data_IF_731185385111
#
_entry.id   IF_731185385111
#
_cell.length_a   1.000
_cell.length_b   1.000
_cell.length_c   1.000
_cell.angle_alpha   90.00
_cell.angle_beta   90.00
_cell.angle_gamma   90.00
#
_symmetry.space_group_name_H-M   'P 1'
#
loop_
_entity.id
_entity.type
_entity.pdbx_description
1 polymer ?
#
# COMPACT_ATOMS: atom_id res chain seq x y z
N UNK A 1 -19.74 -6.16 9.43
CA UNK A 1 -18.88 -6.01 8.92
C UNK A 1 -17.61 -6.05 9.87
N UNK A 2 -16.40 -6.23 8.65
CA UNK A 2 -15.02 -6.96 9.46
C UNK A 2 -14.32 -5.35 10.42
N UNK A 3 -14.00 -4.45 9.54
CA UNK A 3 -13.75 -3.32 10.55
C UNK A 3 -14.80 -2.22 11.02
N UNK A 4 -15.61 -2.72 11.18
CA UNK A 4 -16.59 -1.89 12.40
C UNK A 4 -16.23 -1.54 13.26
N UNK A 5 -16.04 0.42 13.56
CA UNK A 5 -14.98 1.09 14.35
C UNK A 5 -13.89 1.37 14.66
N UNK A 6 -13.33 0.82 13.63
CA UNK A 6 -12.03 0.82 13.55
C UNK A 6 -11.55 2.34 12.66
N UNK A 7 -10.53 3.04 12.94
CA UNK A 7 -9.85 4.53 12.73
C UNK A 7 -8.54 3.53 11.94
N UNK A 8 -8.76 4.14 10.15
CA UNK A 8 -7.57 3.69 9.15
C UNK A 8 -6.77 4.93 8.49
N UNK A 9 -5.75 4.39 7.95
CA UNK A 9 -4.81 5.21 7.20
C UNK A 9 -4.32 4.65 5.94
N UNK A 10 -4.90 5.42 4.64
CA UNK A 10 -4.38 4.95 3.71
C UNK A 10 -3.53 5.67 2.68
N UNK A 11 -2.73 5.41 2.79
CA UNK A 11 -1.98 6.24 1.44
C UNK A 11 -2.29 6.10 0.19
N UNK A 12 -2.14 7.15 -1.12
CA UNK A 12 -1.90 6.43 -2.36
C UNK A 12 -3.49 5.72 -2.83
N UNK A 13 -4.55 7.01 -1.89
CA UNK A 13 -5.62 6.40 -1.77
C UNK A 13 -6.74 7.20 -3.17
N UNK A 14 -5.87 8.27 -3.98
CA UNK A 14 -6.91 8.84 -5.13
C UNK A 14 -6.92 7.64 -6.25
N UNK A 15 -6.00 6.91 -6.42
CA UNK A 15 -6.54 5.65 -8.05
C UNK A 15 -5.97 4.55 -7.04
N UNK A 16 -6.45 3.44 -8.17
CA UNK A 16 -5.96 2.43 -8.01
C UNK A 16 -6.21 1.50 -6.71
N UNK A 17 -5.14 0.87 -6.07
CA UNK A 17 -5.51 -0.11 -4.90
C UNK A 17 -5.86 0.55 -4.02
N UNK A 18 -4.71 1.49 -3.57
CA UNK A 18 -4.96 2.43 -2.59
C UNK A 18 -6.98 3.11 -2.22
N UNK A 19 -7.47 3.71 -3.42
CA UNK A 19 -8.82 4.26 -3.55
C UNK A 19 -10.01 3.02 -2.87
N UNK A 20 -9.49 1.67 -3.64
CA UNK A 20 -10.49 0.81 -3.88
C UNK A 20 -10.08 -0.42 -2.29
N UNK A 21 -9.54 -0.15 -1.97
CA UNK A 21 -8.90 -0.35 -0.57
C UNK A 21 -9.41 0.56 0.77
N UNK A 22 -9.59 1.89 0.24
CA UNK A 22 -10.30 2.94 1.28
C UNK A 22 -11.64 2.36 1.26
N UNK A 23 -12.22 2.54 0.24
CA UNK A 23 -13.60 2.52 -0.34
C UNK A 23 -14.47 0.96 0.33
N UNK A 24 -13.22 0.08 0.28
CA UNK A 24 -13.85 -1.48 0.61
C UNK A 24 -13.60 -0.99 2.28
N UNK A 25 -12.94 -0.41 3.34
CA UNK A 25 -12.68 -0.66 4.56
C UNK A 25 -13.79 0.23 4.58
N UNK A 26 -14.09 0.87 3.96
CA UNK A 26 -15.24 1.99 4.75
C UNK A 26 -16.69 1.19 4.56
N UNK A 27 -16.97 0.59 3.64
CA UNK A 27 -17.89 -0.54 3.27
C UNK A 27 -17.94 -1.13 4.05
N UNK A 28 -16.96 -1.87 4.85
CA UNK A 28 -16.95 -2.71 6.24
C UNK A 28 -16.35 -2.19 7.34
N UNK A 29 -17.02 -0.86 7.42
CA UNK A 29 -17.12 -0.16 8.68
C UNK A 29 -16.32 0.94 9.00
N UNK A 30 -15.23 0.92 9.00
CA UNK A 30 -14.00 1.44 9.35
C UNK A 30 -14.27 3.07 8.97
N UNK A 31 -13.55 4.09 9.78
CA UNK A 31 -13.27 5.14 9.26
C UNK A 31 -11.79 5.42 8.93
N UNK A 32 -11.83 5.87 7.48
CA UNK A 32 -10.49 6.34 6.54
C UNK A 32 -9.99 7.39 6.62
N UNK A 33 -9.04 7.67 6.86
CA UNK A 33 -8.24 9.27 6.52
C UNK A 33 -7.59 8.54 5.11
N UNK A 34 -7.75 8.94 3.64
CA UNK A 34 -7.33 9.04 2.64
C UNK A 34 -6.72 9.74 2.48
N UNK A 35 -5.12 9.62 2.36
CA UNK A 35 -4.33 10.26 1.73
C UNK A 35 -3.70 10.45 0.34
N UNK A 36 -3.33 11.02 0.04
CA UNK A 36 -2.75 11.56 -1.72
C UNK A 36 -1.41 12.72 -1.59
N UNK A 37 -1.21 13.02 -2.54
CA UNK A 37 -0.33 14.37 -2.88
C UNK A 37 -1.33 15.33 -3.41
N UNK A 38 -1.09 16.57 -3.15
CA UNK A 38 -2.05 17.76 -3.54
C UNK A 38 -2.55 17.90 -4.93
N UNK A 39 -2.32 17.07 -5.58
CA UNK A 39 -2.64 17.70 -7.29
C UNK A 39 -2.96 16.04 -7.59
N UNK A 40 -3.47 15.00 -6.90
CA UNK A 40 -4.42 14.17 -7.21
C UNK A 40 -5.84 14.37 -7.14
N UNK A 41 -6.18 13.44 -7.54
CA UNK A 41 -7.93 13.32 -7.85
C UNK A 41 -8.37 13.07 -6.39
N UNK A 42 -8.21 13.30 -5.34
CA UNK A 42 -8.45 12.60 -4.13
C UNK A 42 -9.80 12.81 -4.08
N UNK A 43 -9.56 14.30 -3.45
CA UNK A 43 -11.57 14.77 -3.68
C UNK A 43 -12.41 14.14 -3.47
N UNK A 44 -12.58 14.34 -5.33
CA UNK A 44 -13.51 13.42 -6.27
C UNK A 44 -13.46 12.23 -6.44
N UNK A 45 -12.19 11.45 -5.88
CA UNK A 45 -12.69 10.24 -6.34
C UNK A 45 -13.27 9.61 -4.65
N UNK A 46 -13.17 10.55 -3.57
CA UNK A 46 -14.10 10.23 -2.61
C UNK A 46 -15.66 10.95 -2.18
N UNK A 47 -15.31 11.87 -2.95
CA UNK A 47 -17.17 12.29 -3.22
C UNK A 47 -18.39 11.82 -2.44
N UNK A 48 -18.86 12.17 -1.69
CA UNK A 48 -20.25 11.19 -1.04
C UNK A 48 -20.01 10.38 -0.15
N UNK A 49 -18.78 9.90 0.27
CA UNK A 49 -18.34 9.07 1.00
C UNK A 49 -18.02 9.69 2.67
N UNK A 50 -19.06 9.18 3.46
CA UNK A 50 -19.52 9.82 4.48
C UNK A 50 -18.09 9.16 5.52
N UNK A 51 -17.63 8.02 5.33
CA UNK A 51 -16.41 7.22 6.20
C UNK A 51 -15.15 7.54 5.76
N UNK A 52 -14.88 8.20 5.03
CA UNK A 52 -14.09 8.83 4.12
C UNK A 52 -13.65 10.34 4.17
N UNK A 53 -12.07 10.55 4.88
CA UNK A 53 -11.85 12.19 4.90
C UNK A 53 -10.76 11.80 3.97
N UNK A 54 -10.76 13.01 3.08
CA UNK A 54 -9.84 12.97 2.18
C UNK A 54 -8.83 13.93 2.75
N UNK A 55 -7.23 13.47 2.78
CA UNK A 55 -6.39 14.43 3.40
C UNK A 55 -4.80 14.73 1.93
N UNK A 56 -4.63 15.89 1.51
CA UNK A 56 -4.09 16.27 0.54
C UNK A 56 -2.51 16.21 1.65
N UNK A 57 -1.65 15.49 1.25
CA UNK A 57 -0.34 15.09 1.85
C UNK A 57 0.84 14.82 1.08
N UNK A 58 1.45 15.52 0.98
CA UNK A 58 3.13 14.40 -0.22
C UNK A 58 4.00 13.47 1.36
N UNK A 59 3.34 12.45 1.36
CA UNK A 59 3.72 11.51 2.00
C UNK A 59 5.44 11.43 2.47
N UNK A 60 6.46 12.08 1.48
CA UNK A 60 7.68 12.54 1.05
C UNK A 60 7.98 13.52 2.22
N UNK A 61 7.12 14.49 2.45
CA UNK A 61 7.75 15.73 3.66
C UNK A 61 7.97 15.56 4.71
N UNK A 62 9.05 15.95 4.87
CA UNK A 62 9.35 15.45 6.74
C UNK A 62 8.09 15.92 7.55
N UNK A 63 7.61 16.63 7.73
CA UNK A 63 6.52 16.63 8.79
C UNK A 63 5.33 15.96 8.19
N UNK A 64 4.73 15.23 6.99
CA UNK A 64 4.27 14.79 6.83
C UNK A 64 3.59 13.37 7.68
N UNK A 65 4.56 12.40 7.94
CA UNK A 65 4.27 11.30 9.03
C UNK A 65 3.39 11.95 10.38
N UNK A 66 4.24 12.82 11.16
CA UNK A 66 3.40 13.44 11.90
C UNK A 66 1.98 14.43 11.86
N UNK A 67 2.10 15.01 10.75
CA UNK A 67 0.65 15.35 9.87
C UNK A 67 -0.47 14.54 10.10
N UNK A 68 0.06 13.28 9.34
CA UNK A 68 -0.91 12.73 8.72
C UNK A 68 -1.93 11.52 9.95
N UNK A 69 -1.04 11.23 10.59
CA UNK A 69 -1.27 10.48 12.14
C UNK A 69 -2.00 11.25 13.10
N UNK A 70 -1.73 12.53 13.52
CA UNK A 70 -2.57 13.92 13.67
C UNK A 70 -3.75 13.76 13.55
N UNK A 71 -3.96 14.13 12.22
CA UNK A 71 -5.15 14.27 11.52
C UNK A 71 -5.97 13.27 11.97
N UNK A 72 -5.46 12.04 11.40
CA UNK A 72 -6.83 10.74 12.06
C UNK A 72 -6.95 10.97 13.51
N UNK A 73 -6.12 10.69 14.46
CA UNK A 73 -6.32 10.82 15.69
C UNK A 73 -7.27 12.04 15.82
N UNK A 74 -7.12 13.28 15.23
CA UNK A 74 -8.30 14.50 15.81
C UNK A 74 -9.41 14.52 15.15
N UNK A 75 -9.56 13.69 14.08
CA UNK A 75 -10.20 13.50 13.56
C UNK A 75 -11.49 11.57 14.52
N UNK A 76 -10.79 10.72 14.67
CA UNK A 76 -11.37 9.87 14.73
C UNK A 76 -11.15 9.38 16.33
N UNK A 77 -10.49 10.03 17.05
CA UNK A 77 -9.63 9.44 18.05
C UNK A 77 -9.11 8.37 18.48
N UNK A 78 -8.55 7.38 17.59
CA UNK A 78 -8.07 6.47 17.46
C UNK A 78 -7.50 5.99 16.22
N UNK A 79 -6.39 5.43 16.04
CA UNK A 79 -5.76 4.57 15.11
C UNK A 79 -5.44 3.23 15.29
N UNK A 80 -6.33 2.35 14.21
CA UNK A 80 -6.07 0.95 14.57
C UNK A 80 -5.23 0.20 12.79
N UNK A 81 -5.20 1.09 12.30
CA UNK A 81 -5.25 0.80 11.04
C UNK A 81 -3.83 1.44 10.01
N UNK A 82 -2.68 1.06 9.66
CA UNK A 82 -1.99 1.68 8.54
C UNK A 82 -1.38 0.74 7.39
N UNK A 83 -2.33 1.36 6.02
CA UNK A 83 -1.98 1.01 5.33
C UNK A 83 -1.31 1.29 4.26
N UNK A 84 0.32 1.58 4.23
CA UNK A 84 1.20 2.41 3.40
C UNK A 84 1.02 1.55 1.86
N UNK A 85 0.18 2.68 0.55
CA UNK A 85 0.42 2.16 -0.42
C UNK A 85 0.73 3.15 -1.30
N UNK A 86 1.18 4.10 -1.25
CA UNK A 86 1.59 5.01 -1.94
C UNK A 86 2.82 4.47 -2.33
N UNK A 87 2.75 4.57 -4.33
CA UNK A 87 4.39 4.34 -4.22
C UNK A 87 4.44 4.86 -6.12
N UNK A 88 5.75 4.91 -6.19
CA UNK A 88 5.88 5.44 -7.91
C UNK A 88 6.81 4.39 -8.12
N UNK A 89 6.66 4.06 -9.62
CA UNK A 89 7.86 3.38 -11.04
C UNK A 89 8.52 3.95 -11.48
N UNK A 90 9.72 4.19 -11.66
CA UNK A 90 10.86 5.36 -12.62
C UNK A 90 11.29 4.15 -13.18
N UNK A 91 10.93 4.06 -14.70
CA UNK A 91 11.77 3.04 -15.52
C UNK A 91 12.94 3.42 -16.09
N UNK A 92 14.35 3.20 -15.70
CA UNK A 92 15.51 3.28 -16.26
C UNK A 92 15.95 2.60 -16.28
N UNK A 93 16.90 2.20 -17.10
CA UNK A 93 18.12 0.76 -17.97
C UNK A 93 19.41 1.86 -16.33
N UNK A 94 19.75 0.65 -15.69
CA UNK A 94 21.51 0.55 -15.38
C UNK A 94 22.51 1.61 -16.10
N UNK A 95 22.73 2.63 -15.36
CA UNK A 95 23.61 3.59 -16.17
C UNK A 95 22.83 4.56 -16.34
N UNK A 96 21.78 4.56 -17.40
CA UNK A 96 20.70 5.61 -17.10
C UNK A 96 19.68 6.21 -16.30
N UNK A 97 19.67 5.66 -15.13
CA UNK A 97 18.85 5.93 -13.74
C UNK A 97 19.39 6.79 -13.31
N UNK A 98 18.78 8.25 -13.04
CA UNK A 98 19.86 9.69 -12.57
C UNK A 98 19.68 9.19 -10.96
N UNK A 99 20.38 10.09 -9.78
CA UNK A 99 20.40 9.85 -8.64
C UNK A 99 18.84 10.44 -8.11
N UNK A 100 18.52 11.53 -8.80
CA UNK A 100 16.96 12.19 -8.44
C UNK A 100 15.90 10.99 -8.61
N UNK A 101 15.83 10.36 -9.49
CA UNK A 101 14.79 9.03 -9.91
C UNK A 101 14.60 7.38 -8.47
N UNK A 102 16.56 7.67 -8.69
CA UNK A 102 16.60 6.83 -7.26
C UNK A 102 16.05 6.87 -6.19
N UNK A 103 16.44 8.51 -6.01
CA UNK A 103 16.13 8.62 -4.29
C UNK A 103 14.25 9.20 -4.57
N UNK A 104 14.25 10.00 -5.63
CA UNK A 104 12.61 9.57 -5.49
C UNK A 104 11.75 8.08 -5.62
N UNK A 105 11.89 7.30 -6.19
CA UNK A 105 11.63 6.14 -5.69
C UNK A 105 11.87 5.46 -4.32
N UNK A 106 13.33 5.42 -3.99
CA UNK A 106 13.24 4.94 -2.35
C UNK A 106 12.39 5.79 -1.61
N UNK A 107 12.50 7.26 -1.75
CA UNK A 107 11.63 7.98 -0.79
C UNK A 107 10.49 7.67 -0.73
N UNK A 108 9.54 7.49 -1.53
CA UNK A 108 8.03 7.38 -1.86
C UNK A 108 7.70 5.89 -1.24
N UNK A 109 8.60 4.82 -1.74
CA UNK A 109 8.19 3.62 -1.74
C UNK A 109 8.56 2.66 -0.51
N UNK A 110 9.67 3.64 0.16
CA UNK A 110 10.63 2.76 1.45
C UNK A 110 10.57 3.88 2.56
N UNK A 111 11.46 4.85 2.28
CA UNK A 111 11.31 5.98 3.64
C UNK A 111 9.97 6.23 4.01
N UNK A 112 8.77 6.72 3.65
CA UNK A 112 7.74 7.19 3.84
C UNK A 112 7.23 5.93 4.28
N UNK A 113 6.99 4.87 4.29
CA UNK A 113 6.58 3.75 5.06
C UNK A 113 7.38 3.62 6.30
N UNK A 114 8.29 3.66 6.07
CA UNK A 114 9.00 3.39 7.67
C UNK A 114 8.64 4.57 8.51
N UNK A 115 8.62 5.88 8.12
CA UNK A 115 8.47 6.80 8.39
C UNK A 115 7.08 7.26 9.34
N UNK A 116 6.26 6.83 8.56
CA UNK A 116 4.90 6.55 8.81
C UNK A 116 4.31 5.41 9.56
N UNK A 117 5.03 4.29 9.80
CA UNK A 117 4.85 3.02 11.11
C UNK A 117 5.30 4.08 11.93
N UNK A 118 6.59 4.68 11.81
CA UNK A 118 7.00 5.28 13.43
C UNK A 118 6.12 6.24 13.75
N UNK A 119 5.97 6.90 12.99
CA UNK A 119 4.87 7.38 13.90
C UNK A 119 3.35 7.11 13.94
N UNK A 120 3.18 6.11 13.55
CA UNK A 120 1.87 5.91 14.01
C UNK A 120 1.94 4.63 15.12
N UNK A 121 3.12 4.17 15.23
CA UNK A 121 3.44 3.28 16.18
C UNK A 121 2.91 3.81 18.12
N UNK A 122 2.84 5.05 18.36
CA UNK A 122 2.22 4.90 19.74
C UNK A 122 0.98 4.79 19.87
N UNK A 123 0.01 5.43 18.92
CA UNK A 123 -1.52 5.02 18.39
C UNK A 123 -1.74 3.65 18.40
N UNK A 124 -1.22 2.90 17.57
CA UNK A 124 -1.27 1.89 17.27
C UNK A 124 -1.28 0.58 18.53
N UNK A 125 -0.17 1.34 19.47
CA UNK A 125 -0.21 0.68 20.52
C UNK A 125 -1.31 0.74 21.70
N UNK A 126 -2.40 1.50 21.48
CA UNK A 126 -3.65 2.07 22.46
C UNK A 126 -4.52 1.11 21.55
N UNK A 127 -4.41 0.57 20.53
CA UNK A 127 -5.44 -0.46 19.67
C UNK A 127 -5.12 -1.68 20.32
N UNK A 128 -6.52 -1.97 20.51
CA UNK A 128 -7.14 -3.38 20.80
C UNK A 128 -6.70 -4.64 19.45
N UNK A 129 -6.32 -4.03 18.49
CA UNK A 129 -6.14 -4.56 17.09
C UNK A 129 -5.39 -3.90 16.04
N UNK A 130 -3.76 -3.76 16.85
CA UNK A 130 -3.08 -2.40 15.87
C UNK A 130 -3.03 -3.42 14.33
N UNK A 131 -2.56 -3.11 13.47
CA UNK A 131 -2.36 -3.46 11.87
C UNK A 131 -1.47 -2.24 11.31
N UNK A 132 -0.38 -2.95 10.60
CA UNK A 132 0.27 -2.32 9.58
C UNK A 132 0.29 -3.09 8.42
N UNK A 133 -0.01 -2.44 7.04
CA UNK A 133 0.01 -3.36 6.02
C UNK A 133 0.83 -2.24 4.71
N UNK A 134 2.29 -3.04 4.79
CA UNK A 134 3.07 -2.45 3.38
C UNK A 134 2.59 -2.81 2.19
N UNK A 135 2.91 -1.88 0.69
CA UNK A 135 2.58 -2.33 0.05
C UNK A 135 4.08 -2.80 -0.81
N UNK A 136 4.52 -4.21 -1.19
CA UNK A 136 5.88 -4.31 -1.88
C UNK A 136 4.97 -4.59 -3.07
N UNK A 137 5.69 -5.74 -3.72
CA UNK A 137 5.42 -6.34 -5.46
C UNK A 137 5.84 -7.17 -5.67
N UNK A 138 5.90 -8.22 -6.20
CA UNK A 138 6.41 -9.71 -7.24
C UNK A 138 7.83 -9.21 -7.41
N UNK A 139 8.08 -7.79 -7.90
CA UNK A 139 9.44 -7.57 -8.17
C UNK A 139 10.38 -7.04 -6.88
N UNK A 140 9.73 -7.58 -5.42
CA UNK A 140 10.59 -7.77 -4.56
C UNK A 140 11.51 -9.06 -4.73
N UNK A 141 11.03 -9.91 -4.89
CA UNK A 141 11.15 -11.32 -5.60
C UNK A 141 12.15 -11.45 -6.29
N UNK A 142 11.66 -10.96 -8.24
CA UNK A 142 11.53 -11.12 -9.33
C UNK A 142 12.00 -9.80 -9.96
N UNK A 143 12.34 -9.32 -10.71
CA UNK A 143 12.56 -7.76 -11.76
C UNK A 143 12.41 -7.95 -13.10
N UNK A 144 12.49 -7.02 -13.47
CA UNK A 144 11.98 -6.96 -15.27
C UNK A 144 13.08 -5.81 -15.82
N UNK A 145 13.47 -5.15 -16.82
CA UNK A 145 14.36 -4.57 -17.35
C UNK A 145 13.99 -2.69 -17.20
N UNK A 146 15.29 -2.06 -16.87
CA UNK A 146 14.72 -1.02 -15.91
C UNK A 146 14.18 -0.31 -14.84
N UNK A 147 13.97 -1.55 -13.74
CA UNK A 147 13.00 -1.33 -12.31
C UNK A 147 14.19 -1.47 -11.18
N UNK A 148 15.48 -1.00 -11.52
CA UNK A 148 16.41 -1.18 -10.58
C UNK A 148 15.94 -0.59 -9.13
N UNK A 149 15.61 0.68 -9.31
CA UNK A 149 15.22 1.59 -7.87
C UNK A 149 13.99 1.14 -7.44
N UNK A 150 12.84 0.53 -8.34
CA UNK A 150 11.66 0.03 -7.43
C UNK A 150 12.10 -1.53 -7.09
N UNK A 151 12.41 -2.35 -7.99
CA UNK A 151 12.66 -3.93 -7.40
C UNK A 151 13.76 -3.56 -5.75
N UNK A 152 14.39 -2.65 -5.89
CA UNK A 152 15.36 -2.66 -4.48
C UNK A 152 14.78 -2.27 -3.41
N UNK A 153 13.57 -0.96 -3.46
CA UNK A 153 12.56 -0.57 -2.80
C UNK A 153 11.84 -1.38 -2.27
N UNK A 154 11.20 -2.45 -3.50
CA UNK A 154 10.01 -3.39 -2.70
C UNK A 154 10.86 -4.72 -1.87
N UNK A 155 11.92 -4.81 -2.19
CA UNK A 155 12.49 -5.58 -1.30
C UNK A 155 13.01 -5.32 -0.03
N UNK A 156 13.65 -3.84 -0.11
CA UNK A 156 13.44 -3.28 1.49
C UNK A 156 12.54 -2.83 2.30
N UNK A 157 10.83 -2.96 1.79
CA UNK A 157 9.59 -3.12 2.13
C UNK A 157 9.26 -4.68 2.73
N UNK A 158 9.91 -5.15 2.69
CA UNK A 158 10.00 -7.08 2.78
C UNK A 158 10.47 -6.98 4.12
N UNK A 159 11.98 -6.82 3.68
CA UNK A 159 13.04 -6.74 4.68
C UNK A 159 12.43 -5.49 6.27
N UNK A 160 11.79 -4.28 5.88
CA UNK A 160 11.03 -3.45 7.11
C UNK A 160 10.20 -3.54 7.74
N UNK A 161 9.43 -4.47 6.84
CA UNK A 161 7.88 -5.35 7.71
C UNK A 161 8.45 -6.45 8.35
N UNK A 162 9.27 -7.25 7.98
CA UNK A 162 9.84 -8.30 8.62
C UNK A 162 10.13 -7.64 10.33
N UNK A 163 10.99 -6.81 10.30
CA UNK A 163 11.27 -6.41 11.69
C UNK A 163 9.98 -5.51 12.59
N UNK A 164 9.36 -4.74 11.63
CA UNK A 164 8.31 -4.15 12.23
C UNK A 164 7.42 -5.29 13.02
N UNK A 165 7.23 -6.66 12.39
CA UNK A 165 6.65 -7.58 12.95
C UNK A 165 7.13 -8.30 13.98
N UNK A 166 8.24 -8.18 14.56
CA UNK A 166 9.35 -8.69 15.73
C UNK A 166 9.09 -7.85 16.62
N UNK A 167 9.55 -5.92 16.37
CA UNK A 167 9.59 -5.13 17.62
C UNK A 167 8.27 -5.43 17.91
N UNK A 168 7.22 -4.82 17.04
CA UNK A 168 6.06 -4.48 17.59
C UNK A 168 4.65 -5.69 17.46
N UNK A 169 4.96 -7.03 17.71
CA UNK A 169 4.57 -8.37 18.11
C UNK A 169 4.04 -8.27 19.41
N UNK A 170 4.68 -8.00 20.60
CA UNK A 170 4.71 -7.96 22.00
C UNK A 170 3.27 -6.66 21.80
N UNK A 171 3.35 -5.70 21.75
CA UNK A 171 1.92 -5.35 21.54
C UNK A 171 0.99 -5.76 20.83
N UNK A 172 0.82 -6.74 20.78
CA UNK A 172 -0.86 -7.34 20.02
C UNK A 172 -0.57 -6.54 18.39
N UNK A 173 0.00 -5.47 17.58
CA UNK A 173 0.36 -5.00 16.72
C UNK A 173 0.88 -6.16 15.49
N UNK A 174 0.06 -6.34 14.63
CA UNK A 174 0.78 -6.95 13.39
C UNK A 174 1.03 -6.69 11.86
N UNK A 175 2.38 -6.98 11.59
CA UNK A 175 2.79 -6.11 10.58
C UNK A 175 3.08 -7.09 9.23
N UNK A 176 2.74 -7.01 7.70
CA UNK A 176 2.59 -7.53 7.11
C UNK A 176 2.67 -6.62 5.61
N UNK A 177 3.06 -7.30 4.57
CA UNK A 177 3.29 -6.97 3.07
C UNK A 177 2.34 -7.65 2.04
N UNK A 178 1.81 -6.91 1.06
CA UNK A 178 0.47 -7.64 -0.03
C UNK A 178 2.07 -7.39 -0.53
N UNK A 179 2.16 -8.39 -2.06
CA UNK A 179 2.88 -8.29 -3.13
C UNK A 179 2.27 -8.32 -3.79
N UNK A 180 1.46 -7.12 -4.95
CA UNK A 180 0.98 -7.42 -5.92
C UNK A 180 1.28 -8.01 -7.18
N UNK A 181 0.84 -8.50 -7.98
CA UNK A 181 1.44 -8.58 -9.37
C UNK A 181 0.99 -7.80 -10.37
N UNK A 182 0.61 -8.28 -12.02
CA UNK A 182 0.28 -7.54 -12.63
C UNK A 182 -0.88 -6.95 -12.77
N UNK A 183 -1.19 -5.50 -12.05
CA UNK A 183 -2.87 -5.07 -11.89
C UNK A 183 -3.07 -3.48 -12.51
N UNK A 184 -4.32 -3.54 -13.10
CA UNK A 184 -4.97 -2.20 -13.69
C UNK A 184 -5.05 -0.94 -12.73
N UNK A 185 -4.14 -0.57 -12.95
CA UNK A 185 -3.84 0.79 -12.01
C UNK A 185 -3.41 1.93 -12.98
N UNK A 186 -3.49 3.25 -12.36
CA UNK A 186 -2.36 4.13 -13.15
C UNK A 186 -1.56 4.53 -13.37
N UNK A 187 -0.41 3.41 -12.36
CA UNK A 187 0.70 3.65 -12.52
C UNK A 187 0.99 2.29 -13.27
N UNK A 188 0.18 1.13 -13.94
CA UNK A 188 0.40 0.47 -15.43
C UNK A 188 -0.31 0.81 -16.30
N UNK A 189 -1.04 1.83 -16.65
CA UNK A 189 -2.04 2.25 -17.49
C UNK A 189 -1.24 2.40 -18.63
N UNK A 190 -0.46 3.02 -18.38
CA UNK A 190 0.73 3.04 -20.08
C UNK A 190 1.04 1.80 -20.77
N UNK A 191 1.29 0.70 -19.93
CA UNK A 191 1.49 -0.56 -20.67
C UNK A 191 0.45 -1.10 -20.93
N UNK A 192 -0.61 -1.09 -20.05
CA UNK A 192 -1.90 -1.87 -20.10
C UNK A 192 -2.61 -1.88 -21.17
N UNK A 193 -2.46 -0.15 -21.46
CA UNK A 193 -3.59 0.33 -22.49
C UNK A 193 -3.47 -0.44 -24.00
N UNK A 194 -1.94 -1.14 -24.27
CA UNK A 194 -1.83 -1.95 -25.25
C UNK A 194 -1.82 -3.39 -25.18
N UNK A 195 -3.19 -3.61 -25.69
CA UNK A 195 -3.50 -4.56 -26.40
C UNK A 195 -2.88 -6.29 -26.08
N UNK A 196 -1.55 -6.33 -26.57
CA UNK A 196 -0.58 -7.11 -27.34
C UNK A 196 0.13 -7.24 -25.88
N UNK A 197 0.51 -5.91 -25.36
CA UNK A 197 1.43 -6.15 -23.61
C UNK A 197 0.46 -6.59 -22.81
N UNK A 198 -0.77 -6.03 -22.43
CA UNK A 198 -1.97 -6.64 -21.62
C UNK A 198 -2.23 -8.10 -22.01
N UNK A 199 -1.94 -9.07 -22.66
CA UNK A 199 -2.58 -10.10 -23.33
C UNK A 199 -1.35 -11.11 -23.06
N UNK A 200 0.08 -10.43 -22.86
CA UNK A 200 1.27 -11.25 -23.15
C UNK A 200 1.26 -11.29 -21.25
N UNK A 201 0.87 -10.47 -20.24
CA UNK A 201 0.81 -10.42 -18.59
C UNK A 201 -0.33 -11.03 -18.52
N UNK A 202 -1.64 -11.30 -19.14
CA UNK A 202 -2.60 -11.55 -18.93
C UNK A 202 -2.24 -13.56 -18.56
N UNK A 203 -1.83 -13.67 -20.11
CA UNK A 203 -1.08 -14.69 -20.12
C UNK A 203 -0.18 -16.00 -19.14
N UNK A 204 0.81 -14.59 -18.65
CA UNK A 204 1.59 -15.20 -17.67
C UNK A 204 1.02 -15.77 -16.58
N UNK A 205 -0.59 -15.17 -16.03
CA UNK A 205 -0.69 -15.67 -15.03
C UNK A 205 -1.18 -16.77 -14.95
N UNK A 206 -1.67 -17.79 -13.92
CA UNK A 206 -2.39 -18.67 -13.72
C UNK A 206 -4.14 -19.07 -14.14
N UNK A 207 -4.35 -17.71 -13.73
CA UNK A 207 -5.63 -16.82 -14.10
C UNK A 207 -6.15 -16.85 -15.79
N UNK A 208 -5.10 -16.19 -15.59
CA UNK A 208 -5.36 -15.88 -17.49
C UNK A 208 -6.05 -14.31 -17.42
N UNK A 209 -5.75 -14.16 -17.12
CA UNK A 209 -6.24 -12.29 -17.05
C UNK A 209 -5.13 -11.86 -15.70
N UNK A 210 -5.68 -9.75 -16.65
CA UNK A 210 -4.88 -9.13 -15.49
C UNK A 210 -5.98 -8.35 -13.75
N UNK A 211 -5.00 -8.40 -12.78
CA UNK A 211 -5.78 -8.15 -11.22
C UNK A 211 -6.51 -7.04 -11.93
N UNK A 212 -7.42 -6.73 -11.03
CA UNK A 212 -8.01 -5.30 -10.66
C UNK A 212 -7.75 -4.68 -9.22
N UNK A 213 -7.96 -3.61 -8.89
CA UNK A 213 -7.56 -2.98 -7.53
C UNK A 213 -7.88 -3.56 -6.58
N UNK A 214 -9.54 -4.35 -7.09
CA UNK A 214 -10.47 -4.92 -6.05
C UNK A 214 -9.41 -6.31 -5.44
N UNK A 215 -9.11 -6.91 -6.29
CA UNK A 215 -8.52 -7.96 -5.86
C UNK A 215 -7.26 -7.87 -4.90
N UNK A 216 -6.55 -6.86 -5.24
CA UNK A 216 -5.60 -6.56 -3.95
C UNK A 216 -6.31 -6.44 -2.55
N UNK A 217 -7.05 -5.02 -2.88
CA UNK A 217 -7.96 -4.72 -1.74
C UNK A 217 -8.79 -5.56 -1.32
N UNK A 218 -8.94 -6.44 -1.37
CA UNK A 218 -9.41 -7.64 -0.47
C UNK A 218 -8.65 -8.60 0.46
N UNK A 219 -7.53 -8.77 -0.56
CA UNK A 219 -6.38 -9.16 0.79
C UNK A 219 -5.93 -8.37 1.74
N UNK A 220 -6.05 -7.26 1.60
CA UNK A 220 -5.17 -6.11 2.16
C UNK A 220 -6.48 -5.93 3.29
N UNK A 221 -8.07 -6.54 3.10
CA UNK A 221 -8.70 -6.29 4.10
C UNK A 221 -9.16 -7.46 5.26
N UNK A 222 -8.44 -8.41 4.36
CA UNK A 222 -8.56 -9.63 5.23
C UNK A 222 -7.10 -9.30 6.76
N UNK A 223 -5.67 -8.71 5.79
CA UNK A 223 -4.72 -8.28 6.69
C UNK A 223 -5.31 -7.23 7.68
N UNK A 224 -6.26 -6.20 7.37
CA UNK A 224 -6.19 -5.36 8.58
C UNK A 224 -7.20 -6.24 9.48
N UNK A 225 -8.42 -7.37 9.38
CA UNK A 225 -9.44 -7.49 10.15
C UNK A 225 -8.76 -8.35 11.20
N UNK A 226 -9.52 -8.98 11.84
CA UNK A 226 -9.22 -9.76 12.75
C UNK A 226 -8.66 -11.42 12.64
N UNK A 227 -9.25 -11.69 11.00
CA UNK A 227 -9.35 -12.54 10.45
C UNK A 227 -7.57 -13.52 10.52
N UNK A 228 -6.64 -12.07 10.41
CA UNK A 228 -5.49 -12.16 10.54
C UNK A 228 -4.57 -11.60 11.61
N UNK A 229 -5.24 -12.08 12.68
CA UNK A 229 -4.63 -11.96 13.77
C UNK A 229 -3.76 -12.42 14.25
N UNK A 230 -3.72 -13.54 13.33
CA UNK A 230 -1.97 -14.57 13.82
C UNK A 230 -1.22 -14.35 12.76
N UNK A 231 -1.36 -13.61 11.33
CA UNK A 231 -0.29 -13.37 10.33
C UNK A 231 0.40 -12.19 10.53
N UNK A 232 1.99 -11.93 10.68
CA UNK A 232 2.59 -10.95 10.94
C UNK A 232 4.05 -11.22 10.65
N UNK A 233 4.34 -10.20 10.28
CA UNK A 233 5.80 -10.61 9.12
C UNK A 233 5.57 -11.46 7.39
N UNK A 234 4.42 -11.73 7.19
CA UNK A 234 4.23 -12.01 6.00
C UNK A 234 4.34 -11.60 4.88
N UNK A 235 4.80 -12.16 3.69
CA UNK A 235 4.58 -11.28 2.37
C UNK A 235 3.19 -12.19 1.51
N UNK A 236 1.89 -11.38 1.66
CA UNK A 236 1.22 -12.23 1.17
C UNK A 236 0.91 -11.85 -0.91
N UNK A 237 1.22 -13.30 -1.31
CA UNK A 237 1.49 -12.52 -3.01
C UNK A 237 -0.32 -12.97 -3.46
N UNK A 238 -0.33 -11.48 -4.23
CA UNK A 238 -1.95 -11.58 -4.90
C UNK A 238 -1.76 -10.93 -6.44
N UNK A 239 -1.47 -12.29 -7.11
CA UNK A 239 -0.33 -12.15 -8.44
C UNK A 239 -1.30 -12.72 -9.98
N UNK A 240 -2.47 -13.72 -9.13
CA UNK A 240 -2.96 -14.65 -9.99
C UNK A 240 -1.90 -16.24 -10.10
N UNK A 241 -1.25 -16.41 -9.68
CA UNK A 241 0.03 -17.51 -10.01
C UNK A 241 0.63 -16.80 -11.01
N UNK A 242 1.24 -15.23 -10.90
CA UNK A 242 2.10 -14.80 -12.20
C UNK A 242 3.46 -15.41 -11.92
N UNK A 243 3.78 -15.85 -10.70
CA UNK A 243 5.45 -15.78 -10.06
C UNK A 243 5.30 -17.29 -9.85
N UNK A 244 4.14 -18.17 -10.44
CA UNK A 244 4.70 -19.72 -10.36
C UNK A 244 5.27 -20.51 -11.87
N UNK A 245 5.58 -19.65 -12.62
CA UNK A 245 5.91 -20.18 -14.22
C UNK A 245 7.42 -19.07 -14.07
N UNK A 246 8.28 -19.79 -14.72
CA UNK A 246 9.70 -19.28 -14.91
C UNK A 246 9.41 -19.45 -16.55
#
# INVERSE_FOLDING_TARGET
>A
MRLEGRAAIVTGAASGIGRASAQLFAAEGANVLAVDRPDSELAAAHAGKERILPLEQDVTMGQAPAAIVEAAIERFGRLDILFNNAGVSVRALVGEQTDPEWNLTLSVNLTAQFRLATAAVPHLKESPAGRIINTASVMARMTDYGLAAYSASKAGVAGLTRTLALDLGKFGITANYIEPGAIQTGMTKAAFDDDEIAAVWAKKAALRRLGEPIDIARAVLFLASDDAGFVSGHGLTVDGGLTLRT
#
